data_IF_247069038734
#
_entry.id   IF_247069038734
#
_cell.length_a   1.000
_cell.length_b   1.000
_cell.length_c   1.000
_cell.angle_alpha   90.00
_cell.angle_beta   90.00
_cell.angle_gamma   90.00
#
_symmetry.space_group_name_H-M   'P 1'
#
loop_
_entity.id
_entity.type
_entity.pdbx_description
1 polymer ?
#
# COMPACT_ATOMS: atom_id res chain seq x y z
N UNK A 1 -24.09 11.46 20.42
CA UNK A 1 -23.51 10.30 19.92
C UNK A 1 -21.92 10.76 19.98
N UNK A 2 -21.08 9.73 20.31
CA UNK A 2 -19.71 9.68 21.39
C UNK A 2 -18.71 10.46 19.85
N UNK A 3 -18.03 11.12 20.03
CA UNK A 3 -17.58 11.60 18.97
C UNK A 3 -15.78 10.66 18.66
N UNK A 4 -15.52 9.78 19.55
CA UNK A 4 -14.77 8.30 19.29
C UNK A 4 -15.40 7.47 18.21
N UNK A 5 -16.69 7.44 18.19
CA UNK A 5 -17.57 6.38 17.72
C UNK A 5 -17.73 6.83 16.25
N UNK A 6 -17.60 8.32 16.01
CA UNK A 6 -17.93 8.76 15.08
C UNK A 6 -16.86 9.00 14.29
N UNK A 7 -15.77 9.05 14.85
CA UNK A 7 -14.28 9.33 13.86
C UNK A 7 -14.13 7.52 13.68
N UNK A 8 -14.72 6.84 14.48
CA UNK A 8 -14.09 5.32 13.89
C UNK A 8 -15.04 4.98 12.55
N UNK A 9 -16.00 5.51 12.57
CA UNK A 9 -16.95 5.06 11.45
C UNK A 9 -17.16 5.88 10.29
N UNK A 10 -15.88 7.05 10.35
CA UNK A 10 -16.11 7.89 9.22
C UNK A 10 -15.41 7.58 7.85
N UNK A 11 -13.93 6.58 7.85
CA UNK A 11 -13.70 5.92 6.96
C UNK A 11 -14.76 4.96 6.32
N UNK A 12 -15.17 3.82 7.24
CA UNK A 12 -15.89 3.01 6.40
C UNK A 12 -17.52 3.61 5.71
N UNK A 13 -17.74 4.80 6.04
CA UNK A 13 -18.63 5.60 5.85
C UNK A 13 -18.38 5.87 4.26
N UNK A 14 -17.89 6.78 4.69
CA UNK A 14 -17.20 7.29 3.10
C UNK A 14 -16.88 6.47 2.15
N UNK A 15 -16.38 5.14 2.61
CA UNK A 15 -16.17 3.54 1.56
C UNK A 15 -17.16 3.59 1.17
N UNK A 16 -18.35 3.62 2.09
CA UNK A 16 -19.55 2.53 1.60
C UNK A 16 -20.22 3.88 0.76
N UNK A 17 -20.13 5.82 1.24
CA UNK A 17 -20.80 6.12 0.20
C UNK A 17 -20.59 6.39 -1.22
N UNK A 18 -18.26 6.21 -1.38
CA UNK A 18 -18.74 6.00 -2.52
C UNK A 18 -18.91 5.04 -3.60
N UNK A 19 -18.55 3.51 -2.77
CA UNK A 19 -19.37 2.23 -3.64
C UNK A 19 -19.87 2.77 -4.10
N UNK A 20 -21.43 3.05 -3.16
CA UNK A 20 -22.57 3.07 -3.66
C UNK A 20 -23.06 4.41 -4.29
N UNK A 21 -22.29 5.29 -4.25
CA UNK A 21 -22.52 6.72 -6.00
C UNK A 21 -22.16 5.67 -7.09
N UNK A 22 -21.11 4.71 -7.14
CA UNK A 22 -20.40 4.43 -8.33
C UNK A 22 -21.26 3.29 -8.73
N UNK A 23 -21.79 2.29 -7.95
CA UNK A 23 -22.69 1.57 -7.90
C UNK A 23 -23.92 1.51 -9.07
N UNK A 24 -24.42 3.02 -8.32
CA UNK A 24 -25.48 3.57 -8.49
C UNK A 24 -25.32 4.08 -10.12
N UNK A 25 -24.71 4.57 -10.18
CA UNK A 25 -24.40 5.07 -11.66
C UNK A 25 -23.41 4.12 -12.78
N UNK A 26 -23.46 3.37 -12.59
CA UNK A 26 -23.01 2.12 -12.28
C UNK A 26 -22.97 0.53 -12.21
N UNK A 27 -24.11 0.31 -12.58
CA UNK A 27 -24.10 -1.35 -11.72
C UNK A 27 -22.81 -2.03 -12.08
N UNK A 28 -22.47 -2.33 -12.96
CA UNK A 28 -20.78 -2.98 -13.41
C UNK A 28 -20.24 -2.74 -12.33
N UNK A 29 -19.88 -1.66 -11.56
CA UNK A 29 -18.99 -1.07 -10.49
C UNK A 29 -19.09 -2.98 -9.49
N UNK A 30 -20.22 -2.83 -9.25
CA UNK A 30 -20.32 -4.38 -8.22
C UNK A 30 -19.89 -5.69 -8.94
N UNK A 31 -20.18 -5.72 -9.78
CA UNK A 31 -19.59 -6.95 -10.74
C UNK A 31 -18.08 -7.39 -10.25
N UNK A 32 -18.22 -8.64 -10.28
CA UNK A 32 -17.32 -9.77 -9.89
C UNK A 32 -15.71 -9.38 -10.84
N UNK A 33 -16.04 -9.21 -12.27
CA UNK A 33 -14.67 -8.65 -12.77
C UNK A 33 -14.14 -7.50 -12.46
N UNK A 34 -14.98 -6.44 -12.62
CA UNK A 34 -14.48 -5.04 -11.67
C UNK A 34 -14.03 -4.94 -10.37
N UNK A 35 -14.73 -5.91 -9.20
CA UNK A 35 -14.22 -5.93 -7.82
C UNK A 35 -13.20 -6.62 -8.13
N UNK A 36 -12.57 -7.85 -9.29
CA UNK A 36 -11.53 -8.14 -9.35
C UNK A 36 -10.25 -7.28 -9.60
N UNK A 37 -10.93 -6.70 -10.74
CA UNK A 37 -9.61 -5.41 -11.38
C UNK A 37 -9.50 -4.93 -9.98
N UNK A 38 -10.48 -4.12 -9.27
CA UNK A 38 -10.00 -3.15 -8.05
C UNK A 38 -9.37 -3.61 -7.40
N UNK A 39 -9.46 -4.76 -6.60
CA UNK A 39 -8.37 -5.14 -5.86
C UNK A 39 -6.96 -5.15 -6.20
N UNK A 40 -6.72 -5.97 -7.50
CA UNK A 40 -5.35 -6.01 -8.24
C UNK A 40 -4.83 -4.57 -8.17
N UNK A 41 -5.27 -3.16 -8.67
CA UNK A 41 -5.40 -2.17 -8.63
C UNK A 41 -4.98 -1.47 -6.73
N UNK A 42 -6.08 -1.91 -6.24
CA UNK A 42 -5.72 -1.57 -4.46
C UNK A 42 -4.54 -2.59 -4.39
N UNK A 43 -4.15 -3.51 -4.53
CA UNK A 43 -2.86 -4.26 -3.71
C UNK A 43 -1.50 -3.50 -4.42
N UNK A 44 -1.69 -2.79 -5.65
CA UNK A 44 -0.60 -1.71 -5.80
C UNK A 44 -0.21 -0.59 -5.06
N UNK A 45 -1.90 0.34 -4.84
CA UNK A 45 -1.64 1.33 -4.11
C UNK A 45 -1.26 1.40 -2.46
N UNK A 46 -1.95 0.09 -2.14
CA UNK A 46 -2.22 -0.31 -0.90
C UNK A 46 -0.30 -0.65 -0.40
N UNK A 47 0.21 -1.51 -1.32
CA UNK A 47 1.93 -1.90 -1.35
C UNK A 47 2.33 -0.38 -0.69
N UNK A 48 2.40 0.26 -1.87
CA UNK A 48 2.63 1.61 -1.82
C UNK A 48 2.68 2.70 -0.80
N UNK A 49 1.31 2.86 -0.20
CA UNK A 49 1.10 3.34 0.69
C UNK A 49 1.71 2.86 1.94
N UNK A 50 1.87 1.48 2.09
CA UNK A 50 2.11 0.75 3.15
C UNK A 50 3.57 0.93 3.47
N UNK A 51 4.50 1.45 2.36
CA UNK A 51 6.08 1.81 2.80
C UNK A 51 5.78 3.83 2.89
N UNK A 52 5.08 4.24 2.10
CA UNK A 52 4.75 5.46 2.45
C UNK A 52 4.46 5.91 3.88
N UNK A 53 3.85 4.77 4.21
CA UNK A 53 3.34 5.07 5.65
C UNK A 53 4.51 5.11 6.75
N UNK A 54 6.01 4.23 6.65
CA UNK A 54 6.98 4.34 7.11
C UNK A 54 7.47 5.26 6.95
N UNK A 55 7.86 5.77 6.30
CA UNK A 55 8.00 7.07 5.74
C UNK A 55 7.44 8.42 6.65
N UNK A 56 5.83 8.56 6.37
CA UNK A 56 5.52 9.47 7.49
C UNK A 56 5.24 9.48 8.48
N UNK A 57 5.55 8.03 9.07
CA UNK A 57 5.47 7.98 10.46
C UNK A 57 6.88 8.71 11.24
N UNK A 58 7.96 8.87 10.83
CA UNK A 58 8.87 9.57 10.67
C UNK A 58 8.70 11.24 10.43
N UNK A 59 7.87 12.19 9.75
CA UNK A 59 7.82 12.98 9.85
C UNK A 59 7.97 13.52 8.65
N UNK A 60 8.92 12.69 7.55
CA UNK A 60 9.70 12.56 6.33
C UNK A 60 8.54 12.46 5.85
N UNK A 61 8.90 13.05 4.03
CA UNK A 61 7.37 12.96 2.93
C UNK A 61 8.82 12.38 1.99
N UNK A 62 8.13 11.20 0.82
CA UNK A 62 9.38 10.92 -0.35
C UNK A 62 8.25 11.05 -1.57
N UNK A 63 8.72 11.79 -2.69
CA UNK A 63 7.89 12.11 -3.23
C UNK A 63 8.60 11.38 -4.54
N UNK A 64 9.68 10.62 -4.60
CA UNK A 64 10.40 10.02 -5.79
C UNK A 64 9.97 8.49 -5.98
N UNK A 65 8.90 8.00 -4.73
CA UNK A 65 8.08 6.96 -4.96
C UNK A 65 7.40 6.54 -6.23
N UNK A 66 6.89 7.34 -7.03
CA UNK A 66 6.05 7.05 -8.06
C UNK A 66 7.19 7.06 -9.37
N UNK A 67 8.05 7.53 -9.58
CA UNK A 67 8.98 7.60 -10.80
C UNK A 67 9.94 6.53 -10.46
N UNK A 68 10.26 5.96 -8.97
CA UNK A 68 11.07 4.88 -8.99
C UNK A 68 10.37 3.56 -9.38
N UNK A 69 8.66 3.92 -8.84
CA UNK A 69 8.07 2.68 -9.28
C UNK A 69 7.92 2.15 -10.78
N UNK A 70 7.81 3.35 -11.82
CA UNK A 70 8.51 3.43 -13.28
C UNK A 70 9.89 2.71 -13.62
N UNK A 71 10.76 3.36 -12.60
CA UNK A 71 12.27 2.86 -13.10
C UNK A 71 12.80 2.04 -12.69
N UNK A 72 12.05 0.62 -11.75
CA UNK A 72 12.42 -0.13 -11.05
C UNK A 72 11.27 -1.13 -11.60
N UNK A 73 10.45 -1.03 -11.99
CA UNK A 73 9.25 -1.93 -12.99
C UNK A 73 10.13 -1.91 -14.44
N UNK A 74 10.85 -1.04 -14.95
CA UNK A 74 11.29 -0.89 -16.12
C UNK A 74 12.54 -2.24 -15.85
N UNK A 75 13.27 -1.58 -15.26
CA UNK A 75 14.69 -2.50 -15.23
C UNK A 75 14.42 -3.56 -15.30
N UNK A 76 13.49 -4.05 -14.73
CA UNK A 76 13.12 -5.65 -14.65
C UNK A 76 12.87 -6.22 -15.92
N UNK A 77 11.83 -4.90 -16.60
CA UNK A 77 11.24 -5.08 -17.83
C UNK A 77 12.43 -5.52 -19.17
N UNK A 78 13.29 -4.64 -18.58
CA UNK A 78 14.28 -4.57 -19.99
C UNK A 78 15.28 -5.81 -19.67
N UNK A 79 15.58 -6.26 -18.63
CA UNK A 79 15.97 -7.19 -18.01
C UNK A 79 15.67 -8.56 -18.83
N UNK A 80 14.21 -8.86 -18.46
CA UNK A 80 13.74 -10.35 -19.05
C UNK A 80 13.16 -10.04 -20.18
N UNK A 81 13.03 -8.91 -20.83
CA UNK A 81 12.76 -8.68 -22.43
C UNK A 81 13.47 -8.78 -23.47
N UNK A 82 14.65 -7.97 -23.11
CA UNK A 82 15.80 -7.24 -23.86
C UNK A 82 16.90 -8.02 -23.44
N UNK A 83 17.36 -8.91 -22.86
CA UNK A 83 18.39 -9.46 -22.10
C UNK A 83 18.69 -10.86 -21.48
N UNK A 84 16.94 -10.88 -21.73
CA UNK A 84 16.76 -12.64 -21.89
C UNK A 84 17.19 -13.44 -20.46
N UNK A 85 17.55 -12.77 -19.46
CA UNK A 85 17.35 -13.05 -17.57
C UNK A 85 16.18 -13.61 -17.28
N UNK A 86 16.50 -14.71 -16.47
CA UNK A 86 15.04 -15.56 -15.80
C UNK A 86 14.31 -14.05 -14.88
N UNK A 87 13.17 -14.71 -15.13
CA UNK A 87 12.35 -13.17 -14.27
C UNK A 87 12.51 -13.04 -12.91
N UNK A 88 12.76 -14.51 -12.30
CA UNK A 88 12.84 -14.35 -10.95
C UNK A 88 14.57 -13.40 -10.29
N UNK A 89 15.89 -13.43 -11.24
CA UNK A 89 16.88 -12.70 -11.18
C UNK A 89 16.94 -11.47 -11.37
N UNK A 90 15.75 -11.05 -12.14
CA UNK A 90 16.03 -9.57 -13.05
C UNK A 90 14.77 -9.06 -12.01
N UNK A 91 13.62 -9.29 -11.38
CA UNK A 91 13.16 -9.12 -10.09
C UNK A 91 14.24 -8.62 -8.81
N UNK A 92 14.99 -10.18 -8.80
CA UNK A 92 16.31 -9.84 -7.37
C UNK A 92 16.98 -8.73 -7.97
N UNK A 93 17.01 -8.23 -9.31
CA UNK A 93 18.37 -7.13 -9.63
C UNK A 93 17.39 -5.68 -9.46
N UNK A 94 16.22 -5.70 -10.01
CA UNK A 94 14.99 -4.58 -9.72
C UNK A 94 14.91 -4.01 -7.83
N UNK A 95 15.22 -5.29 -7.34
CA UNK A 95 14.54 -5.20 -5.83
C UNK A 95 16.13 -4.89 -5.13
N UNK A 96 17.58 -5.19 -5.59
CA UNK A 96 18.70 -4.46 -5.32
C UNK A 96 18.86 -3.21 -5.82
N UNK A 97 18.67 -2.70 -6.57
CA UNK A 97 18.26 -1.42 -7.27
C UNK A 97 17.85 -0.32 -6.61
N UNK A 98 16.19 -0.85 -5.92
CA UNK A 98 15.81 -0.12 -4.99
C UNK A 98 16.38 -0.08 -3.73
N UNK A 99 16.73 -1.24 -3.41
CA UNK A 99 17.29 -1.05 -2.17
C UNK A 99 18.30 -0.08 -1.93
N UNK A 100 19.60 0.22 -2.71
CA UNK A 100 20.78 0.75 -3.06
C UNK A 100 19.38 1.87 -2.96
N UNK A 101 18.92 1.84 -4.26
CA UNK A 101 18.58 3.89 -4.74
C UNK A 101 18.05 4.61 -3.19
N UNK A 102 17.19 3.98 -2.18
CA UNK A 102 16.79 4.10 -1.03
C UNK A 102 17.76 4.49 -0.22
N UNK A 103 18.32 3.42 0.14
CA UNK A 103 19.92 3.71 1.26
C UNK A 103 20.37 4.72 0.94
N UNK A 104 20.61 5.20 -0.25
CA UNK A 104 21.73 5.73 -0.79
C UNK A 104 21.09 7.65 -0.58
N UNK A 105 19.76 7.32 -0.38
CA UNK A 105 18.75 8.45 -0.69
C UNK A 105 18.42 8.92 0.87
N UNK A 106 18.41 7.78 1.84
CA UNK A 106 17.99 7.75 2.94
C UNK A 106 19.33 8.31 3.76
N UNK A 107 20.14 8.17 3.16
CA UNK A 107 22.26 8.37 3.72
C UNK A 107 22.33 9.52 3.23
N UNK A 108 21.95 10.39 2.00
CA UNK A 108 21.91 11.59 1.78
C UNK A 108 21.29 12.84 2.73
N UNK A 109 19.67 12.61 3.09
CA UNK A 109 18.92 13.12 4.37
C UNK A 109 19.20 13.27 5.31
N UNK A 110 20.09 11.69 5.75
CA UNK A 110 20.58 11.97 7.17
C UNK A 110 21.72 13.27 7.27
N UNK A 111 23.02 12.44 6.64
CA UNK A 111 24.29 12.96 6.63
C UNK A 111 24.58 14.48 6.34
N UNK A 112 23.54 14.63 5.57
CA UNK A 112 23.45 16.02 4.87
C UNK A 112 22.28 17.51 5.74
N UNK A 113 21.59 16.39 6.50
CA UNK A 113 20.34 17.07 7.24
C UNK A 113 19.56 18.03 6.63
N UNK A 114 19.49 17.64 5.60
CA UNK A 114 18.36 18.50 4.20
C UNK A 114 17.46 17.71 4.58
N UNK A 115 16.39 18.62 4.36
CA UNK A 115 14.81 18.02 4.50
C UNK A 115 14.58 17.25 3.20
N UNK A 116 13.77 16.42 3.43
CA UNK A 116 13.78 15.00 2.89
C UNK A 116 13.07 15.10 1.52
N UNK A 117 11.64 16.21 1.62
CA UNK A 117 10.99 16.40 0.25
C UNK A 117 11.86 16.91 -0.34
N UNK A 118 12.75 17.71 -0.27
CA UNK A 118 14.07 18.25 -1.61
C UNK A 118 14.72 17.20 -2.45
N UNK A 119 15.04 16.54 -1.18
CA UNK A 119 15.55 15.25 -1.74
C UNK A 119 15.16 14.13 -2.76
N UNK A 120 13.76 13.78 -2.17
CA UNK A 120 13.07 12.89 -2.90
C UNK A 120 12.23 13.90 -3.85
N UNK A 121 12.13 15.12 -4.23
CA UNK A 121 11.71 16.29 -5.12
C UNK A 121 12.71 16.05 -6.32
N UNK A 122 14.05 16.01 -5.84
CA UNK A 122 15.14 15.71 -6.63
C UNK A 122 15.01 14.60 -7.32
N UNK A 123 15.11 14.07 -6.66
CA UNK A 123 14.88 12.21 -6.73
C UNK A 123 13.59 11.82 -7.88
N UNK A 124 12.30 12.13 -7.53
CA UNK A 124 11.60 12.37 -8.49
C UNK A 124 11.85 12.66 -10.45
N UNK A 125 12.04 13.34 -10.13
CA UNK A 125 13.15 13.95 -11.78
C UNK A 125 13.82 12.91 -12.01
N UNK A 126 15.48 12.90 -11.16
CA UNK A 126 16.42 11.84 -11.64
C UNK A 126 15.95 11.06 -12.01
N UNK A 127 14.86 10.02 -11.13
CA UNK A 127 14.21 8.74 -11.04
C UNK A 127 13.55 8.56 -12.76
N UNK A 128 12.65 9.87 -12.99
CA UNK A 128 11.98 9.97 -14.02
C UNK A 128 12.68 9.95 -15.35
N UNK A 129 14.34 10.38 -15.19
CA UNK A 129 14.80 10.62 -16.50
C UNK A 129 15.64 8.98 -16.73
N UNK A 130 15.67 8.57 -15.49
CA UNK A 130 16.33 7.32 -15.67
C UNK A 130 15.81 6.45 -15.93
N UNK A 131 14.25 6.12 -15.86
CA UNK A 131 13.34 5.16 -15.96
C UNK A 131 13.19 5.86 -18.01
N UNK A 132 13.06 6.87 -18.21
CA UNK A 132 13.16 6.56 -19.73
C UNK A 132 14.05 6.61 -20.49
N UNK A 133 15.24 6.93 -20.21
CA UNK A 133 16.85 6.36 -20.31
C UNK A 133 16.88 4.57 -20.52
N UNK A 134 16.49 4.03 -18.93
CA UNK A 134 16.37 2.93 -19.02
C UNK A 134 15.55 1.67 -20.25
N UNK A 135 14.13 2.16 -20.60
CA UNK A 135 13.25 2.01 -21.30
C UNK A 135 13.58 2.57 -22.96
N UNK A 136 14.81 2.90 -23.03
CA UNK A 136 14.94 3.94 -24.35
C UNK A 136 13.28 4.31 -24.86
N UNK A 137 13.11 5.22 -23.89
CA UNK A 137 11.43 5.70 -24.53
C UNK A 137 10.80 5.28 -25.01
N UNK A 138 10.60 3.59 -24.79
CA UNK A 138 9.98 2.69 -25.65
C UNK A 138 9.09 1.86 -24.93
N UNK A 139 7.88 0.81 -25.34
CA UNK A 139 7.20 0.16 -24.56
C UNK A 139 8.22 -0.90 -24.32
N UNK A 140 8.58 -1.60 -23.22
CA UNK A 140 8.93 -2.71 -23.26
C UNK A 140 7.96 -3.92 -22.63
N UNK A 141 7.45 -4.91 -23.29
CA UNK A 141 6.82 -5.91 -22.51
C UNK A 141 7.78 -6.74 -21.66
N UNK A 142 6.35 -7.27 -20.50
CA UNK A 142 7.24 -8.17 -19.24
C UNK A 142 7.46 -9.27 -19.50
N UNK A 143 7.24 -9.39 -21.05
CA UNK A 143 6.78 -11.52 -21.40
C UNK A 143 7.25 -10.89 -22.77
N UNK A 144 7.29 -12.19 -23.54
CA UNK A 144 7.74 -12.42 -24.89
C UNK A 144 6.38 -13.48 -25.63
N UNK A 145 5.78 -12.84 -27.18
CA UNK A 145 4.53 -13.42 -27.03
C UNK A 145 3.30 -13.72 -26.05
N UNK A 146 3.14 -15.29 -25.91
CA UNK A 146 2.01 -15.77 -25.22
C UNK A 146 2.56 -16.19 -23.92
N UNK A 147 4.41 -16.34 -23.66
CA UNK A 147 4.69 -17.02 -22.89
C UNK A 147 4.83 -16.55 -21.38
N UNK A 148 3.95 -17.38 -20.67
CA UNK A 148 4.01 -16.65 -18.99
C UNK A 148 5.51 -16.55 -17.97
N UNK A 149 5.84 -15.91 -17.51
CA UNK A 149 6.78 -16.10 -17.02
C UNK A 149 6.69 -15.29 -15.06
N UNK A 150 7.44 -15.44 -14.29
CA UNK A 150 7.03 -15.14 -12.82
C UNK A 150 6.52 -13.44 -13.04
N UNK A 151 7.24 -12.76 -14.02
CA UNK A 151 6.71 -11.66 -13.53
C UNK A 151 5.53 -11.30 -14.36
N UNK A 152 4.75 -11.69 -15.35
CA UNK A 152 3.46 -11.30 -15.43
C UNK A 152 2.55 -12.09 -14.53
N UNK A 153 2.64 -13.32 -14.14
CA UNK A 153 1.90 -13.57 -13.30
C UNK A 153 1.44 -13.17 -11.88
N UNK A 154 2.75 -11.68 -11.64
CA UNK A 154 1.98 -11.23 -10.31
C UNK A 154 1.01 -10.55 -10.22
N UNK A 155 -0.02 -10.19 -11.40
CA UNK A 155 -1.17 -9.73 -11.43
C UNK A 155 -1.94 -10.40 -12.40
N UNK A 156 -1.12 -11.13 -13.47
CA UNK A 156 -3.12 -12.30 -14.28
C UNK A 156 -2.57 -13.92 -13.62
N UNK A 157 -2.01 -13.66 -12.59
CA UNK A 157 -2.43 -15.30 -11.74
C UNK A 157 -3.73 -15.30 -10.79
N UNK A 158 -4.25 -16.37 -11.30
CA UNK A 158 -5.03 -16.12 -10.00
C UNK A 158 -5.14 -17.47 -9.24
N UNK A 159 -5.77 -17.47 -7.70
CA UNK A 159 -5.55 -18.78 -7.58
C UNK A 159 -6.58 -19.66 -7.50
N UNK A 160 -6.99 -21.12 -7.77
CA UNK A 160 -7.85 -21.92 -7.66
C UNK A 160 -8.78 -21.23 -6.77
N UNK A 161 -10.08 -21.87 -7.20
CA UNK A 161 -11.36 -21.65 -6.09
C UNK A 161 -10.77 -22.54 -4.81
N UNK A 162 -11.05 -23.92 -4.89
CA UNK A 162 -10.68 -24.16 -3.61
C UNK A 162 -9.49 -23.65 -2.63
N UNK A 163 -8.00 -23.42 -3.32
CA UNK A 163 -6.99 -22.74 -2.70
C UNK A 163 -7.32 -21.32 -2.25
N UNK A 164 -8.17 -20.87 -2.93
CA UNK A 164 -8.74 -19.34 -2.46
C UNK A 164 -9.28 -19.38 -0.99
N UNK A 165 -10.30 -20.69 -1.17
CA UNK A 165 -11.41 -21.10 -0.07
C UNK A 165 -10.82 -21.17 1.45
N UNK A 166 -9.81 -22.37 0.49
CA UNK A 166 -8.91 -23.06 2.26
C UNK A 166 -8.29 -21.78 2.80
N UNK A 167 -7.84 -20.99 2.24
CA UNK A 167 -6.68 -19.43 2.41
C UNK A 167 -7.67 -18.73 3.64
N UNK A 168 -8.80 -18.41 2.61
CA UNK A 168 -9.73 -17.62 3.75
C UNK A 168 -10.28 -18.67 4.98
N UNK A 169 -10.48 -20.11 5.13
CA UNK A 169 -10.76 -20.73 6.33
C UNK A 169 -9.21 -20.77 6.79
N UNK A 170 -8.22 -20.59 6.73
CA UNK A 170 -6.48 -20.75 7.17
C UNK A 170 -6.85 -18.96 7.98
N UNK A 171 -6.73 -18.44 7.34
CA UNK A 171 -7.04 -16.83 8.06
C UNK A 171 -8.13 -16.88 8.86
N UNK A 172 -9.08 -17.44 8.99
CA UNK A 172 -10.44 -17.28 9.65
C UNK A 172 -9.96 -17.95 11.33
N UNK A 173 -9.25 -18.78 10.83
CA UNK A 173 -9.31 -19.68 12.14
C UNK A 173 -7.93 -19.33 13.01
N UNK A 174 -7.10 -18.75 12.19
CA UNK A 174 -6.06 -17.98 12.82
C UNK A 174 -6.40 -16.69 13.62
N UNK A 175 -7.41 -16.35 12.75
CA UNK A 175 -8.36 -14.54 13.42
C UNK A 175 -9.19 -15.35 14.38
N UNK A 176 -9.84 -16.59 15.04
CA UNK A 176 -10.42 -16.96 15.76
C UNK A 176 -9.14 -17.46 16.76
N UNK A 177 -8.30 -18.13 16.79
CA UNK A 177 -7.10 -18.51 17.71
C UNK A 177 -6.86 -16.96 18.20
N UNK A 178 -6.71 -16.23 17.45
CA UNK A 178 -5.66 -14.94 18.02
C UNK A 178 -6.56 -14.25 19.11
N UNK A 179 -8.63 -14.49 18.80
CA UNK A 179 -9.39 -14.31 19.32
C UNK A 179 -9.60 -14.91 20.53
N UNK A 180 -9.18 -15.50 20.78
CA UNK A 180 -9.65 -16.99 22.41
C UNK A 180 -8.42 -16.73 22.78
N UNK A 181 -7.12 -16.44 22.40
CA UNK A 181 -5.98 -16.85 23.21
C UNK A 181 -5.87 -15.61 23.59
N UNK A 182 -6.50 -14.15 23.30
CA UNK A 182 -6.51 -12.64 23.87
C UNK A 182 -7.43 -12.64 24.75
N UNK A 183 -8.40 -13.52 24.62
CA UNK A 183 -9.27 -13.78 25.91
C UNK A 183 -9.25 -14.49 26.86
N UNK A 184 -8.39 -15.95 26.79
CA UNK A 184 -7.78 -16.15 27.69
C UNK A 184 -6.52 -15.61 28.50
N UNK A 185 -5.93 -15.15 27.95
CA UNK A 185 -4.85 -13.57 28.49
C UNK A 185 -4.89 -12.94 29.44
N UNK A 186 -6.67 -12.09 28.83
CA UNK A 186 -7.28 -11.38 29.76
C UNK A 186 -7.91 -11.73 30.88
N UNK A 187 -8.21 -12.71 30.84
CA UNK A 187 -8.77 -13.90 31.76
C UNK A 187 -7.68 -14.34 33.41
N UNK A 188 -6.72 -14.45 32.64
CA UNK A 188 -5.48 -15.10 33.38
C UNK A 188 -4.79 -13.89 34.03
N UNK A 189 -4.88 -12.24 33.38
CA UNK A 189 -4.41 -11.02 34.32
C UNK A 189 -5.75 -10.81 35.01
N UNK A 190 -6.63 -11.12 35.23
CA UNK A 190 -8.23 -10.49 35.75
C UNK A 190 -8.44 -9.72 35.53
N UNK A 191 -8.71 -9.08 33.70
CA UNK A 191 -8.77 -7.93 33.28
C UNK A 191 -10.36 -7.80 32.55
N UNK A 192 -11.06 -7.48 32.44
CA UNK A 192 -12.80 -7.16 32.24
C UNK A 192 -12.80 -8.46 30.64
N UNK A 193 -13.28 -9.08 30.75
CA UNK A 193 -13.59 -10.10 29.44
C UNK A 193 -14.99 -9.93 28.94
N UNK A 194 -15.00 -9.63 27.63
CA UNK A 194 -15.82 -9.65 26.98
C UNK A 194 -16.86 -10.70 27.08
N UNK A 195 -18.01 -10.33 26.56
CA UNK A 195 -19.24 -12.19 26.47
C UNK A 195 -18.40 -12.54 25.48
N UNK A 196 -18.92 -14.09 25.43
CA UNK A 196 -18.11 -15.08 24.20
C UNK A 196 -19.16 -14.67 22.90
N UNK A 197 -20.23 -14.64 23.31
CA UNK A 197 -20.87 -13.74 22.16
C UNK A 197 -20.46 -12.88 20.99
N UNK A 198 -19.80 -12.00 22.37
CA UNK A 198 -19.34 -10.43 20.95
C UNK A 198 -17.80 -10.86 20.61
N UNK A 199 -16.86 -12.15 21.02
CA UNK A 199 -15.82 -12.62 20.25
C UNK A 199 -16.25 -13.46 19.25
N UNK A 200 -17.26 -14.48 19.34
CA UNK A 200 -17.32 -15.34 18.84
C UNK A 200 -18.45 -14.68 17.14
N UNK A 201 -19.05 -13.30 17.34
CA UNK A 201 -19.65 -12.51 16.60
C UNK A 201 -18.98 -11.75 15.92
N UNK A 202 -17.55 -11.09 16.32
CA UNK A 202 -16.79 -10.55 15.84
C UNK A 202 -16.01 -11.64 14.91
N UNK A 203 -15.92 -12.41 14.99
CA UNK A 203 -14.97 -13.31 14.52
C UNK A 203 -15.97 -13.82 13.05
N UNK A 204 -17.18 -14.50 13.50
CA UNK A 204 -17.90 -15.16 12.35
C UNK A 204 -17.84 -13.65 11.18
N UNK A 205 -18.09 -12.61 11.88
CA UNK A 205 -18.42 -11.16 10.78
C UNK A 205 -17.29 -11.53 10.06
N UNK A 206 -15.85 -11.36 10.48
CA UNK A 206 -14.88 -11.67 9.73
C UNK A 206 -14.54 -12.77 8.69
N UNK A 207 -14.98 -13.77 9.51
CA UNK A 207 -15.32 -15.40 8.49
C UNK A 207 -15.85 -14.79 7.08
N UNK A 208 -17.28 -14.71 8.00
CA UNK A 208 -18.44 -14.30 6.30
C UNK A 208 -17.82 -13.14 5.53
N UNK A 209 -17.21 -12.23 5.82
CA UNK A 209 -16.74 -11.33 4.74
C UNK A 209 -15.63 -12.00 4.50
N UNK A 210 -14.35 -12.46 4.47
CA UNK A 210 -13.11 -13.18 3.73
C UNK A 210 -13.69 -14.45 2.60
N UNK A 211 -14.55 -15.20 3.17
CA UNK A 211 -15.51 -16.18 2.54
C UNK A 211 -16.04 -15.80 1.37
N UNK A 212 -17.16 -14.41 1.63
CA UNK A 212 -17.86 -14.19 0.90
C UNK A 212 -17.08 -13.30 -0.08
N UNK A 213 -15.60 -12.52 -0.39
CA UNK A 213 -14.83 -12.18 -0.80
C UNK A 213 -14.70 -13.15 -2.08
N UNK A 214 -13.59 -14.43 -1.13
CA UNK A 214 -13.50 -14.68 -2.01
C UNK A 214 -14.73 -15.57 -3.37
N UNK A 215 -15.66 -15.97 -2.31
CA UNK A 215 -16.72 -16.58 -3.53
C UNK A 215 -16.97 -15.49 -4.48
N UNK A 216 -16.57 -14.21 -4.69
CA UNK A 216 -17.39 -12.97 -5.44
C UNK A 216 -16.18 -12.95 -6.35
N UNK A 217 -14.65 -13.04 -5.52
CA UNK A 217 -13.70 -12.89 -6.84
C UNK A 217 -13.56 -14.68 -7.63
N UNK A 218 -14.31 -15.89 -7.09
CA UNK A 218 -14.48 -16.74 -7.83
C UNK A 218 -15.27 -16.73 -8.99
N UNK A 219 -16.29 -15.61 -8.54
CA UNK A 219 -17.25 -15.03 -9.54
C UNK A 219 -16.57 -14.90 -11.25
N UNK A 220 -15.22 -14.56 -11.02
CA UNK A 220 -14.83 -14.02 -12.38
C UNK A 220 -13.65 -14.77 -12.77
N UNK A 221 -12.37 -14.91 -11.80
CA UNK A 221 -11.04 -15.87 -12.05
C UNK A 221 -10.59 -16.52 -10.69
N UNK A 222 -10.99 -15.90 -9.67
CA UNK A 222 -10.54 -15.72 -8.43
C UNK A 222 -9.66 -14.94 -7.36
N UNK A 223 -9.11 -15.03 -6.53
CA UNK A 223 -7.88 -14.23 -5.58
C UNK A 223 -7.14 -14.15 -6.10
N UNK A 224 -6.49 -13.23 -6.92
CA UNK A 224 -5.01 -12.13 -7.55
C UNK A 224 -4.11 -12.26 -6.62
N UNK A 225 -2.85 -13.22 -7.29
CA UNK A 225 -1.80 -13.27 -6.24
C UNK A 225 -0.99 -11.85 -5.82
N UNK A 226 -1.08 -10.56 -6.64
CA UNK A 226 -1.25 -9.40 -6.06
C UNK A 226 -1.94 -9.10 -4.47
N UNK A 227 -2.95 -9.33 -4.47
CA UNK A 227 -3.61 -9.41 -3.28
C UNK A 227 -2.99 -9.87 -2.37
N UNK A 228 -1.88 -11.05 -2.21
CA UNK A 228 -1.46 -11.62 -1.20
C UNK A 228 0.04 -11.24 -1.22
N UNK A 229 0.58 -10.14 -2.27
CA UNK A 229 1.61 -9.30 -2.47
C UNK A 229 1.14 -8.32 -1.19
N UNK A 230 0.22 -7.70 -1.10
CA UNK A 230 -0.41 -6.61 -0.19
C UNK A 230 -0.30 -7.19 1.60
N UNK A 231 -1.25 -8.50 1.36
CA UNK A 231 -1.39 -9.04 2.64
C UNK A 231 -0.11 -9.17 3.15
N UNK A 232 0.45 -9.72 2.72
CA UNK A 232 2.54 -9.98 3.24
C UNK A 232 2.77 -8.73 3.30
N UNK A 233 2.61 -7.91 2.63
CA UNK A 233 3.50 -6.33 3.16
C UNK A 233 2.22 -5.65 4.20
N UNK A 234 1.15 -6.17 4.45
CA UNK A 234 0.58 -5.39 5.55
C UNK A 234 1.05 -6.15 6.58
N UNK A 235 1.04 -7.75 6.53
CA UNK A 235 1.41 -8.34 7.87
C UNK A 235 2.82 -7.96 8.24
N UNK A 236 3.66 -7.42 7.29
CA UNK A 236 5.05 -7.53 7.54
C UNK A 236 5.23 -6.12 8.31
N UNK A 237 4.71 -4.72 7.88
CA UNK A 237 4.81 -3.47 8.23
C UNK A 237 3.67 -3.29 9.46
N UNK A 238 2.70 -4.46 9.96
CA UNK A 238 2.05 -4.48 10.82
C UNK A 238 2.46 -5.18 12.02
N UNK A 239 3.31 -6.26 12.09
CA UNK A 239 4.20 -6.70 12.57
C UNK A 239 5.51 -5.61 13.52
N UNK A 240 6.55 -5.40 12.07
CA UNK A 240 7.39 -4.43 12.36
C UNK A 240 6.50 -2.86 13.44
N UNK A 241 5.85 -2.51 13.05
CA UNK A 241 5.46 -1.33 13.54
C UNK A 241 4.87 -1.48 15.06
N UNK A 242 4.02 -2.77 15.30
CA UNK A 242 3.46 -3.24 16.84
C UNK A 242 4.47 -4.04 17.77
N UNK A 243 5.53 -4.63 17.18
CA UNK A 243 5.89 -5.84 17.92
C UNK A 243 7.92 -5.52 18.05
N UNK A 244 8.13 -4.53 17.07
CA UNK A 244 9.58 -4.60 17.05
C UNK A 244 9.77 -2.62 17.26
N UNK A 245 11.05 -3.24 18.21
CA UNK A 245 11.72 -1.71 19.00
C UNK A 245 11.72 -0.78 17.48
N UNK A 246 12.11 -1.25 16.62
CA UNK A 246 12.31 -0.08 14.78
C UNK A 246 10.92 0.59 14.82
N UNK A 247 9.79 -0.15 15.38
CA UNK A 247 8.39 0.52 14.88
C UNK A 247 8.14 1.70 16.06
N UNK A 248 8.57 1.20 16.97
CA UNK A 248 8.62 1.99 18.19
C UNK A 248 9.38 3.64 18.19
N UNK A 249 10.28 3.07 17.31
CA UNK A 249 11.61 4.62 17.39
C UNK A 249 10.95 5.48 15.81
N UNK A 250 9.84 4.74 15.07
CA UNK A 250 9.59 5.61 14.21
C UNK A 250 8.57 6.30 14.80
N UNK A 251 7.53 5.91 15.52
CA UNK A 251 6.48 6.37 16.13
C UNK A 251 7.23 7.47 17.28
N UNK A 252 8.65 7.15 17.83
CA UNK A 252 8.85 8.38 19.07
C UNK A 252 9.86 9.16 18.13
N UNK A 253 10.45 8.90 17.12
CA UNK A 253 10.81 10.02 15.40
C UNK A 253 9.72 11.14 15.19
N UNK A 254 8.78 10.58 14.88
CA UNK A 254 7.89 11.61 14.55
C UNK A 254 7.00 12.40 14.99
N UNK A 255 7.09 11.69 16.56
CA UNK A 255 6.03 12.46 17.58
C UNK A 255 7.33 13.65 18.45
N UNK A 256 8.67 13.22 18.38
CA UNK A 256 9.63 14.77 18.93
C UNK A 256 11.03 14.12 18.46
N UNK A 257 11.17 14.43 17.48
CA UNK A 257 13.21 14.05 16.83
C UNK A 257 14.04 13.98 17.51
N UNK A 258 14.02 15.85 18.49
CA UNK A 258 14.84 15.69 19.39
C UNK A 258 14.53 15.10 20.81
N UNK A 259 13.81 14.89 21.41
CA UNK A 259 13.59 14.27 22.56
C UNK A 259 13.50 12.16 22.27
N UNK A 260 13.68 12.09 21.35
CA UNK A 260 14.09 10.51 20.75
C UNK A 260 15.32 10.89 20.59
N UNK A 261 16.21 11.63 20.16
CA UNK A 261 17.49 11.43 19.78
C UNK A 261 18.42 11.41 21.50
N UNK A 262 17.38 12.70 22.24
CA UNK A 262 17.91 12.31 23.73
C UNK A 262 17.97 11.36 24.63
N UNK A 263 16.67 10.42 24.37
CA UNK A 263 16.37 9.27 24.89
C UNK A 263 17.36 8.43 24.07
N UNK A 264 18.11 8.26 23.39
CA UNK A 264 19.72 7.23 23.10
C UNK A 264 19.14 6.67 21.56
N UNK A 265 17.63 6.94 21.15
CA UNK A 265 17.12 6.29 19.59
C UNK A 265 18.25 6.62 18.93
N UNK A 266 18.46 5.62 17.74
CA UNK A 266 19.76 6.31 16.53
C UNK A 266 19.16 6.12 15.71
N UNK A 267 18.35 7.73 15.55
CA UNK A 267 17.74 7.80 14.77
C UNK A 267 17.65 8.15 13.24
N UNK A 268 19.22 8.29 12.76
CA UNK A 268 19.34 8.29 11.44
C UNK A 268 19.59 6.92 11.18
N UNK A 269 19.94 5.80 11.93
CA UNK A 269 19.90 4.55 11.21
C UNK A 269 18.36 4.29 11.20
N UNK A 270 17.57 4.24 11.85
CA UNK A 270 16.24 4.23 11.79
C UNK A 270 15.59 5.10 10.32
N UNK A 271 15.67 6.15 9.96
CA UNK A 271 15.33 7.02 8.98
C UNK A 271 15.95 6.24 7.85
N UNK A 272 17.00 5.66 7.81
CA UNK A 272 17.25 4.69 6.65
C UNK A 272 17.33 3.80 6.66
N UNK A 273 16.50 2.64 7.54
CA UNK A 273 15.67 1.45 7.51
C UNK A 273 14.58 1.71 6.50
N UNK A 274 14.08 3.12 7.24
CA UNK A 274 12.61 3.46 6.51
C UNK A 274 12.74 3.69 5.58
N UNK A 275 13.42 4.22 4.99
CA UNK A 275 13.69 4.83 3.16
C UNK A 275 14.30 3.54 2.63
N UNK A 276 14.97 2.28 3.09
CA UNK A 276 15.50 1.27 2.51
C UNK A 276 13.79 0.36 2.93
N UNK A 277 13.19 -0.06 3.87
CA UNK A 277 12.06 -0.31 3.17
C UNK A 277 11.18 0.09 2.41
N UNK A 278 11.10 1.26 1.97
CA UNK A 278 9.75 2.62 1.19
C UNK A 278 10.44 1.38 -0.33
N UNK A 279 12.12 1.27 -0.25
CA UNK A 279 12.87 1.03 -1.99
C UNK A 279 12.14 -0.91 -2.54
N UNK A 280 11.85 -1.04 -0.85
CA UNK A 280 11.16 -3.00 -0.81
C UNK A 280 9.71 -2.64 -1.42
N UNK A 281 8.76 -1.77 -0.88
CA UNK A 281 7.31 -1.31 -1.34
C UNK A 281 7.53 -0.76 -2.91
N UNK A 282 8.50 0.20 -3.11
CA UNK A 282 8.60 0.57 -4.45
C UNK A 282 8.52 -0.59 -5.17
N UNK A 283 9.90 -1.13 -5.27
CA UNK A 283 10.27 -2.68 -5.85
C UNK A 283 8.71 -2.96 -6.46
N UNK A 284 7.91 -3.73 -5.01
CA UNK A 284 6.68 -4.86 -5.25
C UNK A 284 5.78 -4.38 -5.72
N UNK A 285 5.66 -2.53 -5.97
CA UNK A 285 4.75 -1.89 -6.58
C UNK A 285 5.08 -1.72 -7.66
N UNK A 286 6.28 -1.38 -8.27
CA UNK A 286 6.84 -1.68 -9.74
C UNK A 286 6.63 -2.74 -10.29
N UNK A 287 6.75 -3.88 -9.85
CA UNK A 287 6.63 -5.21 -10.44
C UNK A 287 5.11 -5.66 -10.84
N UNK A 288 4.52 -5.16 -9.50
CA UNK A 288 2.97 -4.95 -10.07
C UNK A 288 2.48 -4.07 -11.00
N UNK A 289 2.70 -2.99 -11.14
CA UNK A 289 2.12 -1.99 -11.99
C UNK A 289 2.44 -2.38 -13.41
N UNK A 290 4.01 -2.57 -13.62
CA UNK A 290 4.52 -3.21 -14.99
C UNK A 290 4.01 -4.47 -15.82
N UNK A 291 3.81 -4.92 -14.60
CA UNK A 291 2.61 -6.12 -14.60
C UNK A 291 1.44 -6.16 -15.21
N UNK A 292 0.87 -5.98 -14.28
CA UNK A 292 -0.61 -5.33 -14.94
C UNK A 292 -1.31 -4.77 -15.80
N UNK A 293 -0.18 -3.81 -16.59
CA UNK A 293 -0.19 -3.06 -17.55
C UNK A 293 0.48 -3.58 -19.11
N UNK A 294 0.96 -5.18 -18.44
CA UNK A 294 1.62 -6.08 -19.58
C UNK A 294 2.97 -5.48 -20.13
N UNK A 295 3.39 -4.55 -20.12
CA UNK A 295 4.47 -3.40 -20.50
C UNK A 295 5.03 -2.45 -19.27
N UNK A 296 6.33 -2.11 -19.54
CA UNK A 296 6.71 -0.81 -19.51
C UNK A 296 6.44 0.38 -20.44
N UNK A 297 6.00 1.35 -19.62
CA UNK A 297 6.28 2.56 -20.71
C UNK A 297 6.05 3.49 -20.07
N UNK A 298 6.54 4.78 -20.73
CA UNK A 298 6.95 5.88 -20.13
C UNK A 298 5.82 7.15 -18.37
N UNK A 299 4.76 6.38 -18.69
CA UNK A 299 4.01 6.84 -17.96
C UNK A 299 3.47 5.79 -16.20
N UNK A 300 4.39 4.53 -16.44
CA UNK A 300 3.99 3.70 -15.45
C UNK A 300 4.55 4.52 -13.95
N UNK A 301 3.71 4.35 -12.84
CA UNK A 301 4.29 5.30 -12.02
C UNK A 301 3.68 6.66 -11.47
N UNK A 302 3.18 7.55 -12.79
CA UNK A 302 2.88 8.69 -12.66
C UNK A 302 1.78 8.82 -11.35
N UNK A 303 2.18 9.86 -11.07
CA UNK A 303 1.35 10.52 -9.50
C UNK A 303 1.04 9.78 -8.54
N UNK A 304 1.47 8.44 -8.56
CA UNK A 304 1.57 7.31 -7.69
C UNK A 304 1.88 7.60 -6.02
N UNK A 305 3.11 8.40 -5.71
CA UNK A 305 3.44 9.14 -4.98
C UNK A 305 1.88 9.68 -4.38
N UNK A 306 1.15 10.72 -4.84
CA UNK A 306 0.26 11.10 -4.04
C UNK A 306 -0.90 10.44 -3.79
N UNK A 307 -0.99 9.58 -4.24
CA UNK A 307 -2.09 8.23 -4.22
C UNK A 307 -1.45 7.38 -3.19
N UNK A 308 0.08 7.23 -2.53
CA UNK A 308 0.18 7.38 -1.45
C UNK A 308 0.10 7.87 -0.47
N UNK A 309 -0.06 8.94 -0.20
CA UNK A 309 0.19 10.08 0.24
C UNK A 309 -1.25 10.19 0.69
N UNK A 310 -2.08 10.35 -0.21
CA UNK A 310 -3.63 11.04 0.15
C UNK A 310 -4.00 9.25 0.73
N UNK A 311 -4.20 8.18 0.48
CA UNK A 311 -4.24 6.82 1.15
C UNK A 311 -4.03 6.94 2.46
N UNK A 312 -2.18 7.39 2.67
CA UNK A 312 -2.34 7.49 4.16
C UNK A 312 -2.65 8.68 5.03
N UNK A 313 -3.15 9.95 4.45
CA UNK A 313 -3.50 10.86 5.37
C UNK A 313 -4.96 10.80 5.09
N UNK A 314 -6.08 9.84 4.38
CA UNK A 314 -7.12 9.67 4.37
C UNK A 314 -7.33 8.72 5.71
N UNK A 315 -6.45 7.87 5.54
CA UNK A 315 -6.16 6.70 6.71
C UNK A 315 -6.03 6.51 7.83
N UNK A 316 -5.69 8.56 8.32
CA UNK A 316 -5.67 9.02 9.48
C UNK A 316 -3.69 9.06 9.72
N UNK A 317 -2.80 8.78 8.54
CA UNK A 317 -1.61 8.80 9.54
C UNK A 317 -1.16 10.96 9.21
N UNK A 318 -1.09 10.67 10.37
CA UNK A 318 -0.42 12.37 10.10
C UNK A 318 0.79 12.75 9.19
N UNK A 319 0.85 13.98 8.59
CA UNK A 319 1.61 14.82 8.35
C UNK A 319 3.03 14.67 8.95
N UNK A 320 2.78 15.27 10.23
CA UNK A 320 3.98 15.57 11.14
C UNK A 320 4.34 14.74 11.57
N UNK A 321 3.94 13.29 11.42
CA UNK A 321 4.64 12.10 12.01
C UNK A 321 4.06 11.58 13.36
N UNK A 322 4.62 10.63 14.23
CA UNK A 322 3.86 10.37 15.44
C UNK A 322 2.63 9.54 15.07
N UNK A 323 1.93 9.73 14.40
CA UNK A 323 0.41 8.99 14.32
C UNK A 323 0.11 7.95 13.30
N UNK A 324 -0.39 7.64 13.08
CA UNK A 324 -1.44 6.41 12.36
C UNK A 324 -1.08 5.00 12.46
N UNK A 325 -1.61 4.50 11.45
CA UNK A 325 -2.33 2.89 11.75
C UNK A 325 -2.08 1.74 10.49
N UNK A 326 -1.95 0.89 10.88
CA UNK A 326 -1.92 -0.09 9.06
C UNK A 326 -3.08 -0.15 8.47
N UNK A 327 -3.88 -0.71 9.39
CA UNK A 327 -5.73 -0.66 9.32
C UNK A 327 -6.28 0.71 8.58
N UNK A 328 -5.87 1.53 9.22
CA UNK A 328 -5.99 3.09 8.55
C UNK A 328 -5.74 3.73 6.88
N UNK A 329 -3.99 3.15 6.80
CA UNK A 329 -3.64 2.94 5.80
C UNK A 329 -4.39 2.22 4.31
N UNK A 330 -4.45 0.91 4.69
CA UNK A 330 -5.14 0.08 3.83
C UNK A 330 -6.40 0.19 3.53
N UNK A 331 -7.50 1.23 4.92
CA UNK A 331 -8.72 1.64 4.19
C UNK A 331 -8.60 3.01 3.49
N UNK A 332 -7.65 3.92 3.92
CA UNK A 332 -7.59 5.01 2.92
C UNK A 332 -7.10 4.60 1.39
N UNK A 333 -6.11 4.18 1.28
CA UNK A 333 -5.87 3.30 -0.12
C UNK A 333 -6.95 2.63 -0.63
N UNK A 334 -7.67 1.80 -0.08
CA UNK A 334 -8.88 1.29 -0.28
C UNK A 334 -9.85 2.68 -1.11
N UNK A 335 -10.23 3.34 -0.30
CA UNK A 335 -11.36 4.55 -1.00
C UNK A 335 -10.47 4.62 -2.16
N UNK A 336 -9.06 5.47 -2.08
CA UNK A 336 -8.24 6.06 -3.31
C UNK A 336 -8.90 4.96 -4.67
N UNK A 337 -8.17 3.89 -4.27
CA UNK A 337 -8.68 2.90 -5.78
C UNK A 337 -9.93 2.97 -5.99
N UNK A 338 -11.16 2.48 -5.12
CA UNK A 338 -12.32 2.59 -5.37
C UNK A 338 -13.09 4.14 -6.34
N UNK A 339 -12.43 5.55 -5.57
CA UNK A 339 -12.29 6.31 -6.33
C UNK A 339 -12.07 6.36 -7.43
N UNK A 340 -10.91 5.48 -7.86
CA UNK A 340 -10.04 6.21 -9.18
C UNK A 340 -10.75 4.87 -10.18
N UNK A 341 -11.03 4.00 -9.73
CA UNK A 341 -11.45 2.68 -10.58
C UNK A 341 -13.23 3.16 -11.20
N UNK A 342 -13.68 3.82 -9.77
CA UNK A 342 -15.06 4.30 -10.45
C UNK A 342 -14.91 5.26 -11.34
N UNK A 343 -14.34 6.23 -11.24
CA UNK A 343 -14.11 6.99 -12.37
C UNK A 343 -13.79 6.54 -13.42
N UNK A 344 -12.70 5.57 -14.14
CA UNK A 344 -12.08 5.31 -15.35
C UNK A 344 -13.32 4.07 -15.81
N UNK A 345 -13.96 3.23 -14.88
CA UNK A 345 -15.43 2.44 -15.28
C UNK A 345 -16.63 3.87 -16.08
N UNK A 346 -16.52 4.54 -15.39
CA UNK A 346 -17.72 6.12 -15.49
C UNK A 346 -16.88 6.46 -17.20
N UNK A 347 -15.94 6.21 -17.58
CA UNK A 347 -14.94 6.95 -18.37
C UNK A 347 -14.61 8.13 -18.47
N UNK A 348 -14.42 8.79 -17.61
CA UNK A 348 -14.01 10.10 -16.66
C UNK A 348 -12.54 10.45 -17.30
N UNK A 349 -12.86 11.47 -17.72
CA UNK A 349 -11.56 12.00 -18.20
C UNK A 349 -10.43 12.45 -17.29
N UNK A 350 -9.19 12.18 -18.13
CA UNK A 350 -7.60 12.36 -17.35
C UNK A 350 -7.98 13.33 -16.75
N UNK A 351 -7.96 14.57 -17.26
CA UNK A 351 -8.10 15.58 -16.60
C UNK A 351 -8.55 16.15 -15.54
N UNK A 352 -10.22 15.28 -15.28
CA UNK A 352 -11.24 15.01 -14.29
C UNK A 352 -10.52 14.14 -13.02
N UNK A 353 -9.70 13.44 -13.57
CA UNK A 353 -9.04 12.36 -12.33
C UNK A 353 -7.65 13.19 -11.76
N UNK A 354 -6.88 13.98 -12.73
CA UNK A 354 -6.24 14.76 -11.97
C UNK A 354 -6.94 15.57 -10.77
N UNK A 355 -7.82 16.54 -11.14
CA UNK A 355 -8.65 17.53 -10.60
C UNK A 355 -8.93 16.62 -9.30
N UNK A 356 -9.17 15.22 -9.38
CA UNK A 356 -9.61 14.51 -8.42
C UNK A 356 -8.95 14.15 -7.49
N UNK A 357 -8.07 13.95 -7.68
CA UNK A 357 -6.85 13.33 -6.91
C UNK A 357 -6.27 14.49 -6.03
N UNK A 358 -5.94 16.00 -6.60
CA UNK A 358 -5.37 16.80 -5.68
C UNK A 358 -6.59 17.25 -5.15
N UNK A 359 -7.95 17.39 -5.11
CA UNK A 359 -8.51 18.12 -4.51
C UNK A 359 -8.94 17.02 -3.54
N UNK A 360 -9.11 15.59 -3.31
CA UNK A 360 -8.85 14.56 -2.37
C UNK A 360 -7.90 14.79 -1.58
N UNK A 361 -6.38 15.00 -2.11
CA UNK A 361 -5.65 15.19 -1.34
C UNK A 361 -5.39 16.29 -0.62
N UNK A 362 -5.86 17.72 -0.89
CA UNK A 362 -6.10 18.41 -0.58
C UNK A 362 -6.93 18.70 0.94
N UNK A 363 -8.51 18.22 0.74
CA UNK A 363 -9.26 17.40 1.58
C UNK A 363 -8.72 17.16 3.12
N UNK A 364 -8.06 15.79 2.54
CA UNK A 364 -7.90 15.00 3.52
C UNK A 364 -6.38 15.97 4.48
N UNK A 365 -5.71 16.59 4.07
CA UNK A 365 -4.84 17.34 4.55
C UNK A 365 -4.86 18.25 4.95
N UNK A 366 -6.61 19.22 4.94
CA UNK A 366 -7.20 20.13 5.70
C UNK A 366 -7.91 19.69 6.68
N UNK A 367 -8.64 18.35 6.57
CA UNK A 367 -8.92 17.53 7.41
C UNK A 367 -7.88 17.30 9.23
N UNK A 368 -6.85 17.06 8.41
CA UNK A 368 -5.83 16.28 9.19
C UNK A 368 -5.31 17.53 10.17
N UNK A 369 -5.22 18.35 9.53
CA UNK A 369 -4.22 20.21 10.44
C UNK A 369 -5.93 20.05 11.14
N UNK A 370 -7.25 20.24 11.06
CA UNK A 370 -8.07 20.66 11.49
C UNK A 370 -8.76 19.74 13.02
N UNK A 371 -8.39 18.61 12.55
CA UNK A 371 -8.77 17.41 13.72
C UNK A 371 -8.00 17.24 14.62
N UNK A 372 -6.80 17.38 14.16
CA UNK A 372 -5.25 17.47 14.67
C UNK A 372 -5.22 18.21 15.98
N UNK A 373 -6.04 19.18 15.89
CA UNK A 373 -5.58 20.57 16.53
C UNK A 373 -6.43 20.30 18.19
N UNK A 374 -7.10 19.36 17.98
CA UNK A 374 -7.68 19.33 19.24
C UNK A 374 -7.90 17.34 19.86
#
# INVERSE_FOLDING_TARGET
MNTRVLRNLALPLALVAICGFFAFKEPAFLGPRNLTQLVVEFSMIGTLALGMFLILLTGQIDLSVGSGVGLIGGIAAVLVFQHDWPAPLALGAGLAAALVLWSLMGGLIVSQRIPSFIITLGGLLVFKGLFWLVIDNSTIPVSRGDEENLYSLLTTYYLPSSVGLALAGLVAAVLALLSFRARAARRAHRLGVPPVARAVGGWLGWAVALVGAVVLFNGFRGVPVSLLVLAATAAGVFFLTRHTPFGRYLYAIGGNQEAALLSGIPVNRVLIGAFMLMGVAVALTGFMTTAFSGASTTTVGDLMELDAIAACVIGGTALRGGRGTVSGVILGALIMTALLNGMTLLAVAPEIKFIARGAVLALAVWMDVRLGRG
#
